data_IF_898521630482
#
_entry.id   IF_898521630482
#
_cell.length_a   1.000
_cell.length_b   1.000
_cell.length_c   1.000
_cell.angle_alpha   90.00
_cell.angle_beta   90.00
_cell.angle_gamma   90.00
#
_symmetry.space_group_name_H-M   'P 1'
#
loop_
_entity.id
_entity.type
_entity.pdbx_description
1 polymer ?
#
# COMPACT_ATOMS: atom_id res chain seq x y z
N UNK A 1 4.82 -6.62 -39.12
CA UNK A 1 5.15 -6.12 -37.79
C UNK A 1 4.99 -7.79 -37.07
N UNK A 2 6.03 -7.36 -36.39
CA UNK A 2 5.79 -9.38 -35.33
C UNK A 2 5.76 -8.83 -34.50
N UNK A 3 4.37 -9.47 -34.01
CA UNK A 3 4.11 -8.80 -32.11
C UNK A 3 5.02 -9.81 -31.44
N UNK A 4 5.71 -9.25 -30.85
CA UNK A 4 6.69 -10.09 -29.69
C UNK A 4 5.52 -10.75 -28.91
N UNK A 5 5.76 -12.14 -28.59
CA UNK A 5 4.95 -12.30 -27.78
C UNK A 5 5.57 -12.32 -26.57
N UNK A 6 5.65 -11.78 -25.48
CA UNK A 6 6.03 -11.73 -23.89
C UNK A 6 5.39 -13.25 -23.70
N UNK A 7 6.41 -13.98 -23.47
CA UNK A 7 6.44 -14.89 -22.33
C UNK A 7 6.17 -14.77 -21.37
N UNK A 8 5.21 -14.85 -20.50
CA UNK A 8 4.56 -15.23 -19.05
C UNK A 8 5.01 -15.79 -18.70
N UNK A 9 6.02 -15.63 -17.71
CA UNK A 9 6.92 -15.81 -16.49
C UNK A 9 6.16 -17.09 -15.46
N UNK A 10 6.15 -18.06 -15.11
CA UNK A 10 5.79 -19.03 -14.17
C UNK A 10 5.64 -17.93 -12.70
N UNK A 11 6.48 -17.14 -12.26
CA UNK A 11 5.51 -15.81 -11.36
C UNK A 11 4.54 -15.51 -11.49
N UNK A 12 4.31 -14.76 -12.74
CA UNK A 12 3.00 -13.88 -13.08
C UNK A 12 1.58 -14.89 -13.12
N UNK A 13 1.95 -16.15 -13.57
CA UNK A 13 0.63 -17.03 -13.33
C UNK A 13 0.69 -17.51 -12.09
N UNK A 14 1.56 -17.73 -11.26
CA UNK A 14 1.60 -18.30 -9.76
C UNK A 14 0.24 -16.82 -9.14
N UNK A 15 0.81 -15.57 -9.07
CA UNK A 15 0.67 -14.32 -8.69
C UNK A 15 -0.77 -14.44 -9.15
N UNK A 16 -1.12 -14.54 -10.41
CA UNK A 16 -2.61 -14.31 -10.95
C UNK A 16 -3.34 -15.32 -10.66
N UNK A 17 -3.06 -16.30 -10.04
CA UNK A 17 -4.08 -17.66 -9.24
C UNK A 17 -4.35 -17.12 -7.95
N UNK A 18 -3.35 -16.47 -6.92
CA UNK A 18 -3.42 -16.49 -5.82
C UNK A 18 -4.02 -14.81 -6.02
N UNK A 19 -4.10 -13.91 -6.69
CA UNK A 19 -5.20 -12.99 -6.71
C UNK A 19 -6.37 -13.15 -7.17
N UNK A 20 -6.50 -14.48 -7.63
CA UNK A 20 -8.13 -14.85 -8.03
C UNK A 20 -8.80 -15.51 -6.23
N UNK A 21 -7.59 -16.43 -5.97
CA UNK A 21 -7.95 -16.80 -4.80
C UNK A 21 -8.47 -15.81 -3.71
N UNK A 22 -7.73 -14.88 -3.44
CA UNK A 22 -8.24 -13.64 -3.00
C UNK A 22 -9.65 -13.09 -3.47
N UNK A 23 -9.84 -12.94 -4.44
CA UNK A 23 -11.05 -12.14 -4.78
C UNK A 23 -12.22 -13.26 -4.91
N UNK A 24 -12.07 -14.57 -4.81
CA UNK A 24 -13.47 -15.33 -4.69
C UNK A 24 -13.44 -15.57 -2.70
N UNK A 25 -12.66 -15.23 -2.26
CA UNK A 25 -12.58 -15.13 -0.62
C UNK A 25 -13.82 -14.17 -0.22
N UNK A 26 -13.12 -12.75 -0.71
CA UNK A 26 -14.27 -11.55 -0.57
C UNK A 26 -15.61 -11.46 -1.82
N UNK A 27 -15.48 -12.52 -2.42
CA UNK A 27 -16.70 -12.16 -3.76
C UNK A 27 -16.51 -10.99 -4.51
N UNK A 28 -15.65 -10.49 -5.08
CA UNK A 28 -15.46 -9.67 -6.05
C UNK A 28 -15.04 -10.53 -7.68
N UNK A 29 -15.38 -9.97 -8.53
CA UNK A 29 -15.43 -10.26 -10.22
C UNK A 29 -13.88 -9.38 -10.13
N UNK A 30 -12.59 -10.27 -10.63
CA UNK A 30 -11.62 -9.48 -11.07
C UNK A 30 -11.80 -8.69 -12.80
N UNK A 31 -13.16 -9.73 -14.00
CA UNK A 31 -13.41 -8.74 -14.77
C UNK A 31 -14.22 -7.84 -14.56
N UNK A 32 -14.68 -6.95 -13.23
CA UNK A 32 -15.50 -5.87 -13.13
C UNK A 32 -14.69 -4.47 -13.70
N UNK A 33 -15.32 -3.91 -14.62
CA UNK A 33 -14.76 -2.92 -15.04
C UNK A 33 -14.33 -1.86 -14.20
N UNK A 34 -14.71 -1.72 -13.10
CA UNK A 34 -14.70 -0.84 -12.15
C UNK A 34 -13.98 -0.85 -11.13
N UNK A 35 -13.10 -2.38 -10.85
CA UNK A 35 -12.08 -2.27 -10.43
C UNK A 35 -10.52 -2.21 -10.90
N UNK A 36 -10.17 -1.25 -10.30
CA UNK A 36 -8.85 -0.47 -10.40
C UNK A 36 -8.09 -0.86 -8.92
N UNK A 37 -7.04 -1.29 -9.77
CA UNK A 37 -5.62 -1.74 -9.17
C UNK A 37 -5.10 -0.37 -8.19
N UNK A 38 -4.75 -0.31 -7.14
CA UNK A 38 -3.64 0.34 -6.66
C UNK A 38 -2.62 0.09 -6.72
N UNK A 39 -1.66 1.31 -7.27
CA UNK A 39 -0.23 1.26 -7.33
C UNK A 39 0.28 1.78 -6.28
N UNK A 40 1.71 1.49 -5.63
CA UNK A 40 2.42 1.40 -4.54
C UNK A 40 2.86 2.76 -4.08
N UNK A 41 2.63 4.10 -4.52
CA UNK A 41 2.83 5.45 -4.33
C UNK A 41 2.12 5.80 -3.05
N UNK A 42 0.70 5.68 -2.85
CA UNK A 42 -0.27 6.80 -2.05
C UNK A 42 -1.61 6.13 -1.73
N UNK A 43 -1.75 5.59 -0.58
CA UNK A 43 -3.27 5.79 -0.49
C UNK A 43 -3.83 6.09 0.52
N UNK A 44 -5.01 6.33 0.32
CA UNK A 44 -5.80 7.64 1.60
C UNK A 44 -7.23 7.12 1.66
N UNK A 45 -7.44 6.54 2.98
CA UNK A 45 -8.63 6.05 3.34
C UNK A 45 -9.31 7.08 4.53
N UNK A 46 -10.32 8.31 4.01
CA UNK A 46 -11.46 9.07 4.62
C UNK A 46 -11.92 8.26 5.70
N UNK A 47 -12.19 8.85 6.98
CA UNK A 47 -13.78 8.59 7.55
C UNK A 47 -14.88 8.76 6.86
N UNK A 48 -15.79 7.75 6.75
CA UNK A 48 -16.70 7.35 5.84
C UNK A 48 -17.56 6.74 6.40
N UNK A 49 -18.58 6.97 7.63
CA UNK A 49 -19.56 6.10 8.24
C UNK A 49 -19.15 4.66 9.19
N UNK A 50 -18.12 4.15 9.00
CA UNK A 50 -17.45 3.14 9.56
C UNK A 50 -17.33 2.28 8.20
N UNK A 51 -17.21 2.63 7.21
CA UNK A 51 -16.75 1.80 6.10
C UNK A 51 -15.40 1.46 6.04
N UNK A 52 -14.74 2.65 6.54
CA UNK A 52 -12.97 2.36 7.08
C UNK A 52 -12.73 1.17 7.81
N UNK A 53 -13.32 1.00 8.98
CA UNK A 53 -13.51 -0.16 9.44
C UNK A 53 -13.40 -1.34 8.45
N UNK A 54 -14.52 -1.25 8.32
CA UNK A 54 -14.91 -2.67 6.92
C UNK A 54 -13.97 -3.14 5.98
N UNK A 55 -13.08 -1.52 5.71
CA UNK A 55 -11.94 -1.72 4.82
C UNK A 55 -10.91 -2.79 5.50
N UNK A 56 -10.60 -1.62 6.56
CA UNK A 56 -9.26 -2.23 7.59
C UNK A 56 -9.34 -3.73 8.00
N UNK A 57 -10.96 -4.21 8.50
CA UNK A 57 -10.79 -5.94 8.79
C UNK A 57 -10.98 -6.77 7.83
N UNK A 58 -11.07 -6.21 6.18
CA UNK A 58 -10.87 -7.02 5.23
C UNK A 58 -9.76 -7.26 4.58
N UNK A 59 -9.28 -6.12 5.10
CA UNK A 59 -7.72 -5.79 4.17
C UNK A 59 -6.75 -7.10 5.17
N UNK A 60 -6.98 -6.54 6.83
CA UNK A 60 -6.18 -7.45 7.77
C UNK A 60 -6.72 -8.75 7.36
N UNK A 61 -7.36 -9.61 6.91
CA UNK A 61 -7.58 -10.81 6.31
C UNK A 61 -6.76 -11.26 5.09
N UNK A 62 -7.04 -10.31 4.18
CA UNK A 62 -6.15 -10.78 3.11
C UNK A 62 -4.68 -10.40 2.97
N UNK A 63 -4.03 -9.26 3.51
CA UNK A 63 -2.97 -9.22 4.14
C UNK A 63 -2.56 -10.83 4.23
N UNK A 64 -3.23 -11.47 5.69
CA UNK A 64 -2.63 -12.21 6.77
C UNK A 64 -2.66 -13.94 5.33
N UNK A 65 -3.69 -13.72 4.56
CA UNK A 65 -4.15 -14.69 3.42
C UNK A 65 -3.13 -14.73 2.13
N UNK A 66 -2.93 -13.65 1.62
CA UNK A 66 -2.13 -13.20 0.93
C UNK A 66 -0.44 -13.82 1.50
N UNK A 67 -0.02 -13.70 2.42
CA UNK A 67 0.83 -14.26 2.85
C UNK A 67 1.22 -15.40 3.44
N UNK A 68 0.02 -16.07 3.77
CA UNK A 68 0.59 -17.65 3.71
C UNK A 68 0.48 -18.05 2.64
N UNK A 69 0.22 -17.54 1.41
CA UNK A 69 0.20 -18.62 -0.32
C UNK A 69 1.54 -17.73 -0.92
N UNK A 70 2.38 -17.04 0.02
CA UNK A 70 3.74 -16.41 0.09
C UNK A 70 3.94 -15.64 -0.95
N UNK A 71 2.57 -14.41 -0.98
CA UNK A 71 2.43 -13.19 -1.74
C UNK A 71 2.78 -11.91 -0.43
N UNK A 72 3.99 -12.01 0.05
CA UNK A 72 4.20 -11.11 0.92
C UNK A 72 4.97 -9.44 0.33
N UNK A 73 5.24 -9.33 -0.91
CA UNK A 73 5.80 -8.33 -1.72
C UNK A 73 4.92 -7.42 -2.15
N UNK A 74 3.51 -7.79 -2.25
CA UNK A 74 2.52 -7.10 -2.94
C UNK A 74 1.20 -6.99 -2.28
N UNK A 75 1.25 -5.70 -1.30
CA UNK A 75 0.44 -5.72 0.20
C UNK A 75 -0.91 -5.12 -1.18
N UNK A 76 -0.58 -4.11 -2.23
CA UNK A 76 -1.49 -3.50 -3.13
C UNK A 76 -2.96 -4.22 -3.41
N UNK A 77 -2.56 -5.45 -3.87
CA UNK A 77 -3.35 -6.73 -4.49
C UNK A 77 -4.51 -7.01 -3.54
N UNK A 78 -4.54 -6.84 -1.79
CA UNK A 78 -5.62 -7.33 -0.92
C UNK A 78 -5.75 -5.99 -0.82
N UNK A 79 -5.55 -5.16 -0.65
CA UNK A 79 -5.94 -3.22 -0.33
C UNK A 79 -6.66 -3.38 -1.36
N UNK A 80 -6.55 -3.40 -2.85
CA UNK A 80 -7.69 -3.00 -3.90
C UNK A 80 -8.60 -3.87 -3.42
N UNK A 81 -8.70 -5.00 -3.69
CA UNK A 81 -9.72 -5.98 -3.36
C UNK A 81 -10.17 -5.73 -1.74
N UNK A 82 -9.93 -4.96 -1.13
CA UNK A 82 -10.72 -4.71 0.59
C UNK A 82 -11.21 -3.53 0.42
N UNK A 83 -10.46 -2.38 -0.39
CA UNK A 83 -10.99 -1.32 -1.12
C UNK A 83 -12.38 -1.03 -2.01
N UNK A 84 -12.23 -2.04 -3.04
CA UNK A 84 -13.57 -2.57 -3.65
C UNK A 84 -15.21 -3.48 -2.78
N UNK A 85 -14.36 -4.36 -1.75
CA UNK A 85 -15.09 -5.17 -0.92
C UNK A 85 -16.07 -4.10 -0.41
N UNK A 86 -15.46 -2.70 0.63
CA UNK A 86 -16.02 -1.31 1.04
C UNK A 86 -16.84 -0.69 0.50
N UNK A 87 -16.56 -0.90 -0.91
CA UNK A 87 -17.55 -0.06 -1.67
C UNK A 87 -16.76 1.17 -2.04
N UNK A 88 -15.55 1.56 -1.41
CA UNK A 88 -14.43 2.80 -1.87
C UNK A 88 -13.99 2.56 -3.19
N UNK A 89 -14.08 3.85 -3.90
CA UNK A 89 -13.26 4.09 -5.04
C UNK A 89 -12.25 4.26 -5.57
N UNK A 90 -11.51 3.68 -5.65
CA UNK A 90 -9.62 3.83 -6.30
C UNK A 90 -9.79 5.14 -7.32
N UNK A 91 -9.00 6.35 -6.90
CA UNK A 91 -8.84 7.56 -7.56
C UNK A 91 -7.50 7.20 -7.99
N UNK A 92 -6.98 7.30 -9.25
CA UNK A 92 -5.72 7.73 -9.80
C UNK A 92 -5.11 8.71 -10.03
N UNK A 93 -5.83 10.09 -9.83
CA UNK A 93 -5.89 11.08 -10.06
C UNK A 93 -5.09 11.45 -8.72
N UNK A 94 -4.77 12.97 -8.48
CA UNK A 94 -3.83 13.64 -7.72
C UNK A 94 -5.29 14.39 -6.88
N UNK A 95 -5.18 14.02 -5.44
CA UNK A 95 -6.25 14.39 -4.39
C UNK A 95 -6.05 15.58 -4.19
N UNK A 96 -6.57 17.27 -4.38
CA UNK A 96 -6.77 18.06 -3.97
C UNK A 96 -6.55 18.53 -3.37
N UNK A 97 -5.49 19.67 -2.96
CA UNK A 97 -4.06 19.75 -1.62
C UNK A 97 -3.24 18.19 -0.85
N UNK A 98 -3.63 17.68 -1.96
CA UNK A 98 -1.69 16.65 -1.55
C UNK A 98 -1.37 16.87 -2.59
N UNK A 99 -0.06 17.25 -3.10
CA UNK A 99 0.93 17.42 -3.93
C UNK A 99 1.60 15.80 -3.77
N UNK A 100 1.62 15.09 -4.64
CA UNK A 100 2.26 14.13 -4.73
C UNK A 100 3.32 14.06 -5.43
N UNK A 101 4.77 14.13 -5.19
CA UNK A 101 5.75 14.01 -6.20
C UNK A 101 6.77 12.99 -6.05
N UNK A 102 6.62 12.09 -7.20
CA UNK A 102 7.93 11.15 -7.50
C UNK A 102 9.00 11.85 -9.20
N UNK A 103 10.05 11.76 -8.84
CA UNK A 103 11.00 12.14 -9.60
C UNK A 103 10.44 11.11 -11.33
N UNK A 104 10.34 9.97 -10.75
CA UNK A 104 9.98 9.27 -12.38
C UNK A 104 8.83 10.22 -12.93
N UNK A 105 7.57 10.25 -12.15
CA UNK A 105 6.33 11.04 -12.86
C UNK A 105 6.89 12.31 -13.63
N UNK A 106 7.31 13.15 -12.18
CA UNK A 106 7.71 14.50 -12.83
C UNK A 106 8.56 14.56 -14.02
N UNK A 107 9.87 13.79 -14.15
CA UNK A 107 10.91 13.95 -15.05
C UNK A 107 9.86 13.29 -16.56
N UNK A 108 9.07 12.14 -16.38
CA UNK A 108 8.45 11.92 -17.45
C UNK A 108 7.31 12.87 -18.45
N UNK A 109 7.28 13.24 -17.36
CA UNK A 109 5.95 14.58 -17.72
C UNK A 109 6.78 15.82 -18.32
N UNK A 110 8.15 16.43 -18.00
CA UNK A 110 8.29 17.92 -17.79
C UNK A 110 8.96 16.94 -19.77
N UNK A 111 9.40 16.13 -19.69
CA UNK A 111 9.81 15.43 -21.40
C UNK A 111 8.69 15.23 -22.26
N UNK A 112 8.05 14.46 -21.52
CA UNK A 112 6.68 14.39 -22.33
C UNK A 112 5.89 16.11 -23.11
N UNK A 113 6.16 16.80 -22.08
CA UNK A 113 5.51 18.25 -22.13
C UNK A 113 6.36 19.11 -22.85
N UNK A 114 8.07 18.76 -23.12
CA UNK A 114 9.06 19.59 -23.59
C UNK A 114 9.02 20.92 -22.68
N UNK A 115 8.91 20.84 -21.25
CA UNK A 115 8.81 21.76 -19.95
C UNK A 115 10.33 21.73 -19.27
N UNK A 116 10.52 22.72 -18.93
CA UNK A 116 11.83 22.93 -17.90
C UNK A 116 11.10 23.05 -16.80
N UNK A 117 11.90 22.50 -15.43
CA UNK A 117 11.18 21.93 -14.20
C UNK A 117 11.13 23.97 -14.19
N UNK A 118 10.20 23.84 -12.75
CA UNK A 118 10.09 25.05 -12.11
C UNK A 118 10.97 24.83 -10.64
N UNK A 119 11.04 26.50 -10.18
CA UNK A 119 12.55 26.51 -9.30
C UNK A 119 12.27 25.43 -7.69
N UNK A 120 10.19 25.36 -8.11
CA UNK A 120 10.12 24.26 -6.85
C UNK A 120 10.26 23.16 -7.01
N UNK A 121 9.83 22.22 -8.18
CA UNK A 121 10.60 21.50 -8.91
C UNK A 121 11.32 20.57 -8.86
N UNK A 122 12.36 21.93 -9.17
CA UNK A 122 13.90 21.68 -9.39
C UNK A 122 14.45 21.75 -7.66
N UNK A 123 13.87 22.13 -7.12
CA UNK A 123 14.45 22.11 -5.31
C UNK A 123 13.97 20.53 -4.84
N UNK A 124 12.29 20.19 -5.24
CA UNK A 124 12.11 18.62 -5.19
C UNK A 124 13.00 17.79 -5.50
N UNK A 125 13.24 18.15 -6.84
CA UNK A 125 14.22 17.05 -7.63
C UNK A 125 15.92 16.43 -6.79
N UNK A 126 15.76 17.68 -6.40
CA UNK A 126 17.64 17.56 -5.65
C UNK A 126 17.64 17.30 -4.41
N UNK A 127 16.35 17.23 -3.57
CA UNK A 127 16.22 16.97 -2.17
C UNK A 127 16.68 15.44 -2.87
N UNK A 128 15.54 15.07 -3.35
CA UNK A 128 15.28 13.64 -3.79
C UNK A 128 16.69 12.78 -4.14
N UNK A 129 17.04 13.22 -5.48
CA UNK A 129 18.52 13.11 -5.27
C UNK A 129 19.84 13.23 -4.06
N UNK A 130 19.27 13.85 -3.20
CA UNK A 130 20.73 14.22 -2.39
C UNK A 130 19.92 12.62 -1.47
N UNK A 131 18.68 12.37 -1.28
CA UNK A 131 18.57 11.16 -0.06
C UNK A 131 18.68 9.71 -1.20
N UNK A 132 18.28 9.75 -2.46
CA UNK A 132 18.77 8.24 -3.56
C UNK A 132 20.13 8.22 -3.67
N UNK A 133 21.08 9.49 -3.48
CA UNK A 133 22.78 9.01 -4.08
C UNK A 133 23.30 8.73 -2.49
N UNK A 134 23.20 8.85 -1.20
CA UNK A 134 22.89 8.65 -0.03
C UNK A 134 23.30 6.99 -0.09
N UNK A 135 22.64 5.91 -0.60
CA UNK A 135 22.16 4.76 -0.68
C UNK A 135 23.34 4.42 -1.93
N UNK A 136 24.05 4.49 -2.24
CA UNK A 136 24.44 4.12 -3.48
C UNK A 136 25.75 3.98 -4.15
N UNK A 137 26.63 4.18 -2.99
CA UNK A 137 28.08 3.70 -3.11
C UNK A 137 27.84 1.96 -3.58
N UNK A 138 28.42 1.70 -4.97
CA UNK A 138 28.81 1.02 -5.54
C UNK A 138 29.49 -0.45 -4.54
N UNK A 139 29.98 -0.13 -3.44
CA UNK A 139 30.38 -1.01 -2.33
C UNK A 139 29.24 -1.62 -1.38
N UNK A 140 28.06 -0.70 -1.22
CA UNK A 140 26.03 -0.76 -0.90
C UNK A 140 26.00 -1.69 -1.54
N UNK A 141 25.72 -2.12 -2.77
CA UNK A 141 25.38 -2.50 -4.04
C UNK A 141 26.09 -3.63 -3.81
N UNK A 142 26.88 -4.47 -3.66
CA UNK A 142 27.56 -5.72 -3.63
C UNK A 142 27.19 -6.14 -2.17
N UNK A 143 27.78 -5.26 -0.98
CA UNK A 143 27.30 -5.84 0.08
C UNK A 143 25.42 -5.97 0.52
N UNK A 144 24.99 -5.43 0.02
CA UNK A 144 23.44 -5.63 -0.20
C UNK A 144 23.48 -7.01 -0.55
N UNK A 145 23.98 -7.28 -1.78
CA UNK A 145 23.42 -8.83 -2.59
C UNK A 145 24.05 -9.53 -2.25
N UNK A 146 24.85 -9.37 -1.12
CA UNK A 146 26.32 -10.65 -0.57
C UNK A 146 24.98 -11.11 1.10
N UNK A 147 24.75 -10.14 1.45
CA UNK A 147 24.05 -10.15 2.92
C UNK A 147 21.78 -10.84 1.97
N UNK A 148 21.86 -10.36 0.74
CA UNK A 148 20.70 -10.98 0.42
C UNK A 148 20.68 -12.16 0.06
N UNK A 149 21.73 -12.81 -0.57
CA UNK A 149 21.84 -14.02 -0.57
C UNK A 149 21.98 -15.04 0.59
N UNK A 150 22.66 -14.73 1.32
CA UNK A 150 22.62 -15.22 3.05
C UNK A 150 21.41 -15.16 4.08
N UNK A 151 20.74 -14.18 3.58
CA UNK A 151 19.16 -13.96 4.29
C UNK A 151 18.11 -15.09 3.85
N UNK A 152 18.33 -15.01 2.38
CA UNK A 152 17.29 -16.04 1.85
C UNK A 152 17.89 -17.58 1.89
N UNK A 153 18.85 -17.78 2.08
CA UNK A 153 19.25 -19.20 2.87
C UNK A 153 19.21 -19.83 4.19
N UNK A 154 18.83 -18.87 4.89
CA UNK A 154 18.81 -18.73 6.53
C UNK A 154 17.25 -18.45 6.90
N UNK A 155 16.46 -17.67 5.77
CA UNK A 155 14.86 -17.11 6.54
C UNK A 155 13.96 -17.82 5.72
N UNK A 156 14.03 -18.20 4.87
CA UNK A 156 13.14 -19.04 3.96
C UNK A 156 11.99 -20.08 4.71
N UNK A 157 12.56 -20.75 5.15
CA UNK A 157 11.81 -21.83 6.41
C UNK A 157 11.20 -21.25 7.16
N UNK A 158 12.09 -20.92 8.40
CA UNK A 158 11.74 -20.07 9.79
C UNK A 158 10.55 -19.48 9.41
N UNK A 159 10.29 -18.50 8.77
CA UNK A 159 9.27 -16.93 8.47
C UNK A 159 8.00 -18.27 8.45
N UNK A 160 7.96 -19.09 7.37
CA UNK A 160 7.01 -19.67 6.71
C UNK A 160 6.32 -20.64 7.48
N UNK A 161 7.00 -21.20 8.44
CA UNK A 161 6.93 -22.35 9.18
C UNK A 161 5.97 -21.49 10.57
N UNK A 162 6.69 -20.42 11.10
CA UNK A 162 6.05 -19.98 11.93
C UNK A 162 4.81 -18.91 11.42
N UNK A 163 4.38 -18.53 10.61
CA UNK A 163 3.30 -18.01 10.50
C UNK A 163 2.15 -18.91 10.23
N UNK A 164 2.54 -20.50 9.37
CA UNK A 164 1.75 -21.50 9.45
C UNK A 164 1.20 -22.30 10.85
N UNK A 165 2.61 -22.09 11.88
CA UNK A 165 2.29 -22.54 13.11
C UNK A 165 1.61 -21.66 13.91
N UNK A 166 1.35 -20.36 13.83
CA UNK A 166 1.21 -19.60 14.98
C UNK A 166 -0.79 -19.20 13.76
N UNK A 167 -1.01 -19.05 12.60
CA UNK A 167 -2.42 -19.65 12.10
C UNK A 167 -3.43 -20.64 12.86
N UNK A 168 -2.37 -21.71 13.06
CA UNK A 168 -3.15 -23.16 13.74
C UNK A 168 -3.62 -23.05 15.48
N UNK A 169 -2.25 -22.60 15.94
CA UNK A 169 -1.88 -22.65 17.32
C UNK A 169 -3.21 -21.18 17.52
N UNK A 170 -3.05 -20.36 17.33
CA UNK A 170 -3.70 -19.01 17.79
C UNK A 170 -4.43 -18.44 16.47
N UNK A 171 -5.18 -18.52 15.90
CA UNK A 171 -5.76 -17.78 14.72
C UNK A 171 -6.48 -16.30 15.11
N UNK A 172 -6.71 -15.84 16.62
CA UNK A 172 -6.95 -15.30 16.93
C UNK A 172 -6.47 -14.06 17.11
N UNK A 173 -4.95 -14.44 17.64
CA UNK A 173 -3.99 -13.08 17.05
C UNK A 173 -3.47 -12.48 15.92
N UNK A 174 -4.22 -12.90 15.28
CA UNK A 174 -4.26 -12.19 13.63
C UNK A 174 -5.28 -11.39 13.17
N UNK A 175 -6.55 -11.02 14.32
CA UNK A 175 -6.95 -10.85 13.76
C UNK A 175 -8.09 -9.64 15.31
N UNK A 176 -7.20 -9.63 16.56
CA UNK A 176 -7.34 -8.80 17.30
C UNK A 176 -5.86 -7.85 17.20
N UNK A 177 -6.70 -6.74 16.04
CA UNK A 177 -5.98 -4.61 16.26
C UNK A 177 -6.78 -5.00 17.31
N UNK A 178 -5.89 -3.82 18.35
CA UNK A 178 -6.17 -3.26 19.30
C UNK A 178 -6.86 -2.42 19.14
N UNK A 179 -7.78 -2.40 19.37
CA UNK A 179 -9.37 -1.36 19.24
C UNK A 179 -8.66 0.02 19.66
N UNK A 180 -8.15 0.66 18.69
CA UNK A 180 -7.40 1.90 18.81
C UNK A 180 -8.62 3.24 19.17
N UNK A 181 -10.17 2.57 19.26
CA UNK A 181 -10.90 3.46 19.31
C UNK A 181 -11.37 4.35 20.49
N UNK A 182 -11.10 4.05 21.50
CA UNK A 182 -11.21 4.39 23.03
C UNK A 182 -10.56 5.59 23.53
N UNK A 183 -9.63 5.77 23.65
CA UNK A 183 -8.56 6.36 24.12
C UNK A 183 -8.05 7.97 23.12
N UNK A 184 -8.31 7.78 21.74
CA UNK A 184 -8.38 8.97 21.45
C UNK A 184 -9.30 10.11 21.38
N UNK A 185 -10.34 9.26 21.30
CA UNK A 185 -11.59 9.65 21.19
C UNK A 185 -12.30 10.29 22.17
N UNK A 186 -11.86 10.13 23.67
CA UNK A 186 -12.63 10.91 25.14
C UNK A 186 -11.50 11.68 25.16
N UNK A 187 -10.02 12.08 24.49
CA UNK A 187 -9.30 13.31 24.71
C UNK A 187 -10.13 14.80 24.10
N UNK A 188 -10.70 14.41 22.61
CA UNK A 188 -10.95 15.26 21.66
C UNK A 188 -12.51 15.81 21.83
N UNK A 189 -13.46 15.04 22.92
CA UNK A 189 -14.47 15.34 23.33
C UNK A 189 -14.65 16.23 24.40
N UNK A 190 -13.71 16.07 25.55
CA UNK A 190 -12.65 17.03 26.66
C UNK A 190 -12.20 18.30 25.94
N UNK A 191 -11.71 18.41 25.22
CA UNK A 191 -11.12 19.72 24.27
C UNK A 191 -12.39 20.47 24.17
N UNK A 192 -13.20 19.99 23.27
CA UNK A 192 -14.46 20.45 22.58
C UNK A 192 -15.45 21.28 23.55
N UNK A 193 -15.60 20.73 24.61
CA UNK A 193 -16.05 21.09 25.75
C UNK A 193 -15.59 22.73 26.72
N UNK A 194 -14.28 22.84 26.06
CA UNK A 194 -13.78 24.20 27.57
C UNK A 194 -13.78 25.34 26.66
N UNK A 195 -14.31 25.15 25.23
CA UNK A 195 -14.56 26.55 24.57
C UNK A 195 -16.28 27.75 24.24
N UNK A 196 -16.65 27.94 25.15
CA UNK A 196 -17.72 28.47 24.71
C UNK A 196 -17.44 30.11 24.84
N UNK A 197 -17.37 30.02 23.46
CA UNK A 197 -16.87 31.38 23.09
C UNK A 197 -17.88 32.13 22.12
N UNK A 198 -18.78 32.97 23.18
CA UNK A 198 -19.05 34.26 22.77
C UNK A 198 -19.58 34.63 21.36
N UNK A 199 -20.59 34.07 21.26
CA UNK A 199 -21.83 34.65 20.28
C UNK A 199 -22.08 36.06 20.84
N UNK A 200 -21.39 37.38 20.23
CA UNK A 200 -22.42 39.07 20.75
C UNK A 200 -22.60 39.32 19.20
N UNK A 201 -23.78 39.45 19.55
CA UNK A 201 -24.25 40.00 18.38
C UNK A 201 -24.17 41.31 18.10
N UNK A 202 -23.87 42.12 16.72
CA UNK A 202 -23.64 43.02 16.38
C UNK A 202 -24.22 43.45 14.98
#
# INVERSE_FOLDING_TARGET
MAKRFRKTTSENIKKQAIIAQMADRVGISLDDPTLRFINEFLFVVTKDGGREHHFLDVWGDLAIYADTLGMFKHPTYAMTLAASKAGFKVYRDEMPGLKFFDNRVVLYELQRQGLEPDAVTQHYLQQQAAIEVGDRTLITRIRNRLAKVIARRLTTPASQTRVRLLSVIAPHTFTAYPQLADAQVQQSSMLLSQNPASCKQG
#
